data_IF_572895755485
#
_entry.id   IF_572895755485
#
_cell.length_a   1.000
_cell.length_b   1.000
_cell.length_c   1.000
_cell.angle_alpha   90.00
_cell.angle_beta   90.00
_cell.angle_gamma   90.00
#
_symmetry.space_group_name_H-M   'P 1'
#
loop_
_entity.id
_entity.type
_entity.pdbx_description
1 polymer ?
#
# COMPACT_ATOMS: atom_id res chain seq x y z
N UNK A 1 -58.20 38.45 -32.59
CA UNK A 1 -56.12 38.02 -32.24
C UNK A 1 -56.34 36.82 -31.62
N UNK A 2 -55.16 36.04 -32.02
CA UNK A 2 -55.06 34.85 -30.87
C UNK A 2 -54.59 35.06 -29.56
N UNK A 3 -54.94 34.95 -28.69
CA UNK A 3 -54.29 34.76 -27.12
C UNK A 3 -53.59 33.86 -26.98
N UNK A 4 -52.10 34.30 -26.72
CA UNK A 4 -51.26 33.19 -26.46
C UNK A 4 -50.93 33.16 -25.04
N UNK A 5 -51.85 32.01 -24.33
CA UNK A 5 -51.68 31.14 -23.29
C UNK A 5 -50.25 30.63 -22.85
N UNK A 6 -49.70 31.52 -22.27
CA UNK A 6 -48.21 30.89 -21.53
C UNK A 6 -48.40 30.27 -20.52
N UNK A 7 -47.78 28.76 -20.77
CA UNK A 7 -47.66 27.56 -19.62
C UNK A 7 -47.25 28.12 -18.25
N UNK A 8 -48.19 27.83 -17.10
CA UNK A 8 -47.77 28.36 -16.00
C UNK A 8 -46.57 26.98 -15.54
N UNK A 9 -45.50 27.46 -15.63
CA UNK A 9 -43.99 26.87 -14.61
C UNK A 9 -44.95 26.52 -13.40
N UNK A 10 -44.96 25.05 -13.18
CA UNK A 10 -44.85 24.48 -11.88
C UNK A 10 -43.70 24.86 -11.14
N UNK A 11 -43.22 25.27 -10.34
CA UNK A 11 -41.99 25.71 -9.29
C UNK A 11 -42.27 23.96 -8.99
N UNK A 12 -40.73 23.01 -9.30
CA UNK A 12 -40.53 22.18 -8.43
C UNK A 12 -39.49 22.45 -7.41
N UNK A 13 -40.43 22.03 -6.32
CA UNK A 13 -40.33 22.45 -5.02
C UNK A 13 -39.02 21.29 -4.54
N UNK A 14 -38.01 21.50 -4.26
CA UNK A 14 -37.16 21.06 -4.23
C UNK A 14 -36.62 20.37 -2.52
N UNK A 15 -37.12 19.63 -2.19
CA UNK A 15 -37.43 18.87 -0.73
C UNK A 15 -35.39 18.56 -0.51
N UNK A 16 -35.12 19.47 -0.10
CA UNK A 16 -33.37 18.73 0.37
C UNK A 16 -33.43 17.28 1.01
N UNK A 17 -33.45 16.60 0.85
CA UNK A 17 -32.82 15.12 1.38
C UNK A 17 -32.03 15.16 2.65
N UNK A 18 -32.58 15.47 3.59
CA UNK A 18 -31.72 15.01 5.06
C UNK A 18 -30.55 14.25 4.83
N UNK A 19 -29.23 14.35 5.53
CA UNK A 19 -28.47 13.29 5.22
C UNK A 19 -28.84 12.53 6.28
N UNK A 20 -28.63 11.43 5.80
CA UNK A 20 -29.26 10.34 6.69
C UNK A 20 -27.99 10.35 8.34
N UNK A 21 -28.73 10.43 9.12
CA UNK A 21 -27.82 10.84 11.05
C UNK A 21 -26.93 9.81 11.32
N UNK A 22 -26.07 10.19 11.13
CA UNK A 22 -24.53 8.81 11.40
C UNK A 22 -25.37 8.27 12.58
N UNK A 23 -25.33 7.03 12.73
CA UNK A 23 -25.43 5.85 13.93
C UNK A 23 -24.48 5.66 14.66
N UNK A 24 -24.98 6.31 15.78
CA UNK A 24 -23.86 6.35 17.03
C UNK A 24 -23.50 5.13 17.48
N UNK A 25 -22.12 4.40 17.10
CA UNK A 25 -21.50 3.30 17.19
C UNK A 25 -21.59 3.17 19.06
N UNK A 26 -21.68 1.49 19.48
CA UNK A 26 -21.99 1.20 20.39
C UNK A 26 -20.18 0.79 21.24
N UNK A 27 -19.91 0.94 22.18
CA UNK A 27 -18.49 0.62 22.60
C UNK A 27 -18.32 -0.45 22.38
N UNK A 28 -18.94 -1.96 22.09
CA UNK A 28 -18.70 -2.65 21.79
C UNK A 28 -18.31 -3.02 20.12
N UNK A 29 -18.96 -2.30 19.10
CA UNK A 29 -18.69 -2.21 17.73
C UNK A 29 -17.65 -1.81 17.81
N UNK A 30 -16.84 -0.11 18.65
CA UNK A 30 -15.89 0.56 18.75
C UNK A 30 -14.90 -0.24 18.87
N UNK A 31 -14.91 -1.42 19.97
CA UNK A 31 -14.05 -2.10 20.06
C UNK A 31 -13.27 -3.13 19.01
N UNK A 32 -14.65 -3.71 18.35
CA UNK A 32 -14.39 -4.79 17.20
C UNK A 32 -14.07 -3.81 16.17
N UNK A 33 -14.06 -3.02 15.99
CA UNK A 33 -13.22 -2.15 15.16
C UNK A 33 -11.87 -1.89 15.16
N UNK A 34 -11.42 -1.48 16.59
CA UNK A 34 -10.47 -1.45 16.65
C UNK A 34 -9.57 -2.47 16.42
N UNK A 35 -10.27 -3.54 17.20
CA UNK A 35 -9.00 -5.00 16.80
C UNK A 35 -9.09 -5.30 15.19
N UNK A 36 -9.84 -5.00 14.45
CA UNK A 36 -9.73 -5.22 12.62
C UNK A 36 -8.96 -4.07 12.40
N UNK A 37 -8.47 -2.94 12.74
CA UNK A 37 -7.82 -2.41 12.37
C UNK A 37 -6.48 -2.12 12.86
N UNK A 38 -5.81 -2.53 14.25
CA UNK A 38 -4.83 -3.03 14.73
C UNK A 38 -4.59 -4.48 13.76
N UNK A 39 -5.40 -5.47 12.84
CA UNK A 39 -5.06 -6.58 12.45
C UNK A 39 -4.61 -6.39 11.11
N UNK A 40 -5.18 -4.93 10.84
CA UNK A 40 -4.95 -4.75 9.02
C UNK A 40 -3.32 -3.62 9.64
N UNK A 41 -3.16 -3.06 10.28
CA UNK A 41 -1.55 -2.65 11.06
C UNK A 41 -0.83 -3.66 11.04
N UNK A 42 -1.04 -4.78 11.40
CA UNK A 42 -0.11 -5.51 11.81
C UNK A 42 0.20 -6.45 10.62
N UNK A 43 -0.67 -6.34 9.48
CA UNK A 43 -0.74 -6.96 8.07
C UNK A 43 0.30 -6.04 7.30
N UNK A 44 0.11 -4.80 7.45
CA UNK A 44 0.93 -4.13 6.69
C UNK A 44 2.08 -3.55 7.18
N UNK A 45 2.70 -3.98 8.45
CA UNK A 45 3.87 -4.14 8.63
C UNK A 45 4.56 -5.75 7.93
N UNK A 46 3.65 -6.88 8.53
CA UNK A 46 4.55 -7.86 7.78
C UNK A 46 4.64 -7.45 6.29
N UNK A 47 3.54 -7.39 6.02
CA UNK A 47 4.46 -7.14 4.38
C UNK A 47 5.68 -6.52 4.15
N UNK A 48 5.73 -5.23 4.70
CA UNK A 48 6.79 -4.07 5.19
C UNK A 48 7.97 -4.81 5.34
N UNK A 49 7.93 -5.59 6.79
CA UNK A 49 9.11 -6.62 6.75
C UNK A 49 9.85 -7.60 5.98
N UNK A 50 8.67 -8.41 4.72
CA UNK A 50 9.28 -8.53 3.99
C UNK A 50 10.11 -8.24 3.03
N UNK A 51 9.50 -7.27 2.50
CA UNK A 51 10.00 -6.28 1.74
C UNK A 51 11.43 -6.01 1.76
N UNK A 52 10.99 -5.10 3.14
CA UNK A 52 12.35 -4.75 3.70
C UNK A 52 13.77 -5.59 4.00
N UNK A 53 13.56 -7.26 4.01
CA UNK A 53 14.13 -8.25 3.79
C UNK A 53 14.64 -8.35 2.10
N UNK A 54 13.86 -8.28 1.84
CA UNK A 54 14.37 -8.69 0.27
C UNK A 54 15.47 -7.83 -0.11
N UNK A 55 14.86 -6.20 0.30
CA UNK A 55 15.79 -4.87 -0.43
C UNK A 55 17.51 -5.09 0.83
N UNK A 56 17.67 -6.26 2.05
CA UNK A 56 18.34 -6.27 2.59
C UNK A 56 19.17 -7.67 2.05
N UNK A 57 18.90 -8.48 1.43
CA UNK A 57 19.40 -9.55 0.69
C UNK A 57 19.51 -9.06 -0.58
N UNK A 58 19.25 -8.25 -0.99
CA UNK A 58 19.51 -7.80 -2.66
C UNK A 58 20.92 -6.64 -2.56
N UNK A 59 20.91 -5.57 -1.53
CA UNK A 59 22.11 -5.00 -0.86
C UNK A 59 23.02 -5.76 -0.68
N UNK A 60 22.75 -6.91 0.17
CA UNK A 60 24.19 -8.24 -0.03
C UNK A 60 24.65 -9.00 -1.02
N UNK A 61 23.78 -9.37 -1.76
CA UNK A 61 23.98 -9.92 -3.06
C UNK A 61 24.66 -9.16 -4.35
N UNK A 62 24.39 -7.92 -3.73
CA UNK A 62 25.69 -6.70 -4.80
C UNK A 62 27.05 -6.72 -4.10
N UNK A 63 27.15 -7.18 -2.36
CA UNK A 63 28.41 -7.15 -2.02
C UNK A 63 27.99 -5.79 -0.70
N UNK A 64 26.96 -5.43 -0.80
CA UNK A 64 27.31 -4.81 0.77
C UNK A 64 27.23 -5.23 1.98
N UNK A 65 28.23 -5.08 3.06
CA UNK A 65 28.69 -5.96 4.22
C UNK A 65 27.65 -4.98 4.91
N UNK A 66 26.54 -6.01 5.05
CA UNK A 66 25.76 -5.60 6.10
C UNK A 66 25.69 -5.77 7.34
N UNK A 67 26.71 -7.18 8.00
CA UNK A 67 27.19 -7.73 8.50
C UNK A 67 27.45 -6.89 9.45
N UNK A 68 28.63 -6.11 8.72
CA UNK A 68 29.27 -4.93 9.75
C UNK A 68 28.12 -4.06 10.33
N UNK A 69 26.78 -4.14 9.97
CA UNK A 69 25.82 -3.09 10.69
C UNK A 69 24.75 -3.78 11.91
N UNK A 70 25.02 -5.57 11.44
CA UNK A 70 23.94 -6.03 12.77
C UNK A 70 22.63 -5.65 12.65
N UNK A 71 22.10 -5.02 13.74
CA UNK A 71 20.72 -4.72 13.75
C UNK A 71 20.30 -3.20 12.73
N UNK A 72 21.56 -2.19 12.38
CA UNK A 72 21.61 -1.15 11.81
C UNK A 72 20.80 -1.13 10.77
N UNK A 73 21.33 -2.76 10.04
CA UNK A 73 20.87 -2.69 8.23
C UNK A 73 19.64 -2.07 8.61
N UNK A 74 18.36 -2.13 9.55
CA UNK A 74 17.11 -2.54 8.99
C UNK A 74 16.68 -0.65 9.10
N UNK A 75 18.22 0.08 8.96
CA UNK A 75 17.65 1.64 8.76
C UNK A 75 17.38 2.08 7.11
N UNK A 76 18.33 1.28 6.72
CA UNK A 76 18.00 1.24 5.31
C UNK A 76 16.81 1.01 4.31
N UNK A 77 16.01 -0.28 5.03
CA UNK A 77 14.22 -0.31 3.98
C UNK A 77 13.56 1.09 5.09
N UNK A 78 13.78 1.59 6.37
CA UNK A 78 13.11 2.55 6.68
C UNK A 78 13.19 3.96 6.13
N UNK A 79 14.97 4.22 5.61
CA UNK A 79 15.12 5.30 5.00
C UNK A 79 14.17 5.43 3.45
N UNK A 80 14.11 3.80 3.10
CA UNK A 80 13.74 4.43 1.90
C UNK A 80 12.79 4.92 1.96
N UNK A 81 12.24 4.14 3.15
CA UNK A 81 10.27 4.23 2.76
C UNK A 81 10.24 6.10 3.25
N UNK A 82 10.94 6.23 4.15
CA UNK A 82 10.69 7.92 4.64
C UNK A 82 11.13 8.43 3.61
N UNK A 83 11.85 8.49 2.82
CA UNK A 83 12.16 9.17 1.38
C UNK A 83 10.83 8.92 0.44
N UNK A 84 10.54 7.96 0.46
CA UNK A 84 9.03 7.82 -0.83
C UNK A 84 8.34 8.61 0.32
N UNK A 85 7.88 8.36 1.53
CA UNK A 85 6.58 9.67 1.96
C UNK A 85 7.10 10.94 1.82
N UNK A 86 8.47 11.23 2.36
CA UNK A 86 8.59 13.15 2.12
C UNK A 86 8.70 13.08 0.59
N UNK A 87 9.57 12.33 -0.22
CA UNK A 87 9.19 12.86 -1.92
C UNK A 87 8.41 12.41 -3.15
N UNK A 88 7.05 11.95 -2.23
CA UNK A 88 5.39 12.03 -2.80
C UNK A 88 5.54 13.12 -3.40
N UNK A 89 5.56 13.36 -4.65
CA UNK A 89 5.11 14.59 -5.59
C UNK A 89 3.56 14.89 -4.71
N UNK A 90 3.56 16.09 -4.01
CA UNK A 90 2.48 16.84 -3.56
C UNK A 90 2.45 17.91 -4.36
N UNK A 91 1.38 18.41 -5.37
CA UNK A 91 1.13 19.55 -6.41
C UNK A 91 1.84 20.52 -6.06
N UNK A 92 2.76 20.48 -7.15
CA UNK A 92 3.89 21.62 -8.11
C UNK A 92 5.23 20.95 -7.56
N UNK A 93 6.09 21.08 -8.86
CA UNK A 93 7.46 21.03 -9.05
C UNK A 93 8.38 19.86 -9.03
N UNK A 94 9.17 20.10 -10.03
CA UNK A 94 10.51 19.29 -9.83
C UNK A 94 10.89 18.35 -10.19
N UNK A 95 11.44 17.99 -11.89
CA UNK A 95 11.71 16.32 -12.62
C UNK A 95 12.56 15.90 -11.68
N UNK A 96 13.60 16.87 -10.56
CA UNK A 96 14.50 16.23 -9.75
C UNK A 96 13.67 14.93 -8.68
N UNK A 97 12.13 15.84 -8.18
CA UNK A 97 11.75 14.60 -7.27
C UNK A 97 10.76 13.42 -8.20
N UNK A 98 10.60 13.54 -9.37
CA UNK A 98 9.96 12.42 -10.33
C UNK A 98 11.29 11.31 -10.19
N UNK A 99 12.23 12.16 -10.15
CA UNK A 99 13.76 11.09 -10.97
C UNK A 99 14.03 10.14 -9.24
N UNK A 100 13.97 11.09 -8.28
CA UNK A 100 14.67 10.14 -7.13
C UNK A 100 13.31 9.49 -7.09
N UNK A 101 12.17 9.75 -6.64
CA UNK A 101 10.86 8.73 -6.53
C UNK A 101 11.04 7.67 -7.44
N UNK A 102 11.23 8.03 -8.91
CA UNK A 102 11.16 6.53 -9.63
C UNK A 102 12.75 5.84 -9.69
N UNK A 103 13.47 6.39 -9.09
CA UNK A 103 14.77 5.57 -8.78
C UNK A 103 14.87 4.82 -7.73
N UNK A 104 14.08 5.41 -6.48
CA UNK A 104 13.57 4.30 -5.12
C UNK A 104 12.36 3.24 -5.97
N UNK A 105 11.17 3.60 -6.50
CA UNK A 105 10.78 2.59 -6.37
C UNK A 105 11.30 1.40 -7.75
N UNK A 106 12.00 2.34 -8.57
CA UNK A 106 12.58 1.28 -9.02
C UNK A 106 13.64 -0.27 -8.31
N UNK A 107 14.33 0.76 -7.75
CA UNK A 107 14.58 -0.11 -6.78
C UNK A 107 14.16 -0.77 -5.85
N UNK A 108 12.84 -0.87 -4.90
CA UNK A 108 12.52 -1.37 -4.24
C UNK A 108 11.21 -2.12 -4.69
N UNK A 109 11.07 -2.36 -6.25
CA UNK A 109 10.10 -3.21 -6.76
C UNK A 109 11.38 -4.03 -7.75
N UNK A 110 12.60 -3.44 -7.81
CA UNK A 110 13.91 -4.51 -8.38
C UNK A 110 14.30 -5.52 -7.16
N UNK A 111 14.51 -4.92 -6.12
CA UNK A 111 14.70 -5.85 -4.93
C UNK A 111 13.86 -6.68 -4.40
N UNK A 112 12.67 -6.60 -4.36
CA UNK A 112 11.52 -7.32 -4.10
C UNK A 112 11.04 -8.53 -5.40
N UNK A 113 11.42 -8.04 -7.05
CA UNK A 113 11.71 -9.05 -7.93
C UNK A 113 12.72 -9.79 -7.65
N UNK A 114 14.02 -9.66 -7.12
CA UNK A 114 14.83 -10.37 -7.22
C UNK A 114 14.91 -11.86 -6.07
N UNK A 115 14.89 -10.77 -5.19
CA UNK A 115 14.58 -11.42 -3.68
C UNK A 115 13.37 -12.50 -4.01
N UNK A 116 12.73 -12.56 -4.41
CA UNK A 116 11.11 -12.91 -4.68
C UNK A 116 11.79 -14.31 -5.42
N UNK A 117 12.13 -13.67 -6.51
CA UNK A 117 12.74 -15.08 -7.66
C UNK A 117 13.61 -15.88 -7.08
N UNK A 118 14.55 -15.41 -6.55
CA UNK A 118 15.55 -16.43 -5.50
C UNK A 118 14.91 -17.08 -4.90
N UNK A 119 13.89 -16.37 -3.90
CA UNK A 119 13.27 -17.09 -2.82
C UNK A 119 12.40 -18.34 -2.69
N UNK A 120 11.48 -18.31 -4.26
CA UNK A 120 10.20 -18.78 -4.62
C UNK A 120 10.70 -19.79 -6.00
N UNK A 121 11.81 -19.50 -6.14
CA UNK A 121 12.29 -20.60 -7.89
C UNK A 121 11.69 -21.75 -7.21
N UNK A 122 11.58 -22.72 -8.20
CA UNK A 122 11.38 -24.23 -7.66
C UNK A 122 10.70 -24.62 -6.00
N UNK A 123 10.25 -23.26 -5.07
CA UNK A 123 9.86 -24.34 -3.94
C UNK A 123 8.27 -24.47 -4.14
N UNK A 124 8.29 -25.58 -3.25
CA UNK A 124 6.50 -26.01 -2.79
C UNK A 124 6.07 -25.14 -1.90
N UNK A 125 5.18 -24.70 -2.02
CA UNK A 125 4.30 -23.65 -0.88
C UNK A 125 3.43 -24.43 -0.49
N UNK A 126 3.29 -25.29 0.62
CA UNK A 126 1.88 -25.96 0.82
C UNK A 126 0.83 -25.60 1.22
N UNK A 127 0.45 -24.63 0.22
CA UNK A 127 -1.22 -23.88 0.12
C UNK A 127 -2.14 -24.56 -0.69
N UNK A 128 -3.19 -24.54 -0.60
CA UNK A 128 -4.43 -25.35 -1.27
C UNK A 128 -3.79 -26.30 -2.42
N UNK A 129 -4.00 -27.85 -1.08
CA UNK A 129 -2.73 -28.93 -2.12
C UNK A 129 -2.16 -28.64 -2.50
N UNK A 130 -0.83 -28.18 -2.19
CA UNK A 130 0.53 -27.88 -2.64
C UNK A 130 0.22 -27.17 -3.97
N UNK A 131 1.55 -26.00 -4.23
CA UNK A 131 1.59 -25.82 -5.31
C UNK A 131 3.07 -24.75 -5.64
N UNK A 132 3.57 -26.28 -6.36
CA UNK A 132 5.48 -25.92 -6.93
C UNK A 132 5.25 -24.51 -7.67
N UNK A 133 6.74 -23.70 -7.67
CA UNK A 133 6.41 -22.44 -7.89
C UNK A 133 7.64 -22.75 -9.20
N UNK A 134 7.81 -22.67 -10.00
CA UNK A 134 8.19 -22.53 -11.60
C UNK A 134 10.01 -21.96 -11.19
N UNK A 135 10.89 -22.57 -11.58
CA UNK A 135 11.98 -22.35 -11.12
C UNK A 135 12.63 -21.07 -11.83
N UNK A 136 11.93 -20.83 -13.27
CA UNK A 136 12.53 -20.11 -14.09
C UNK A 136 11.46 -19.64 -15.10
N UNK A 137 11.65 -18.76 -15.28
CA UNK A 137 10.53 -18.34 -16.69
C UNK A 137 9.68 -17.08 -16.56
N UNK A 138 9.01 -16.83 -17.01
CA UNK A 138 7.93 -15.38 -17.28
C UNK A 138 7.19 -15.45 -15.92
N UNK A 139 6.47 -16.73 -15.91
CA UNK A 139 5.69 -16.53 -14.64
C UNK A 139 6.10 -16.39 -13.59
N UNK A 140 7.10 -16.46 -13.06
CA UNK A 140 7.76 -16.60 -11.91
C UNK A 140 8.47 -15.34 -12.16
N UNK A 141 8.95 -14.56 -13.22
CA UNK A 141 9.28 -13.02 -13.14
C UNK A 141 7.95 -12.15 -12.92
N UNK A 142 6.77 -12.81 -13.51
CA UNK A 142 5.78 -11.66 -13.52
C UNK A 142 5.01 -11.46 -12.32
N UNK A 143 5.18 -13.10 -11.68
CA UNK A 143 4.55 -12.59 -10.49
C UNK A 143 5.01 -12.17 -8.85
N UNK A 144 6.72 -11.96 -9.66
CA UNK A 144 7.70 -11.77 -8.53
C UNK A 144 7.51 -9.69 -8.67
N UNK A 145 7.52 -9.32 -10.03
CA UNK A 145 7.28 -7.75 -10.58
C UNK A 145 5.51 -7.92 -9.84
N UNK A 146 4.37 -8.60 -9.78
CA UNK A 146 3.19 -8.15 -9.18
C UNK A 146 3.39 -7.84 -8.02
N UNK A 147 3.71 -8.43 -7.25
CA UNK A 147 4.13 -8.89 -5.33
C UNK A 147 5.63 -7.88 -5.48
N UNK A 148 6.10 -7.03 -6.25
CA UNK A 148 7.18 -6.03 -6.11
C UNK A 148 6.75 -4.69 -5.84
N UNK A 149 6.01 -4.72 -6.69
CA UNK A 149 4.78 -3.33 -6.64
C UNK A 149 3.72 -3.11 -5.63
N UNK A 150 3.47 -4.48 -5.26
CA UNK A 150 2.43 -4.75 -4.09
C UNK A 150 3.18 -4.26 -2.84
N UNK A 151 4.72 -4.82 -2.74
CA UNK A 151 5.50 -4.75 -1.80
C UNK A 151 5.71 -3.01 -1.46
N UNK A 152 5.36 -2.34 -2.51
CA UNK A 152 6.39 -1.16 -2.70
C UNK A 152 4.94 0.04 -2.24
N UNK A 153 3.32 -0.54 -2.76
CA UNK A 153 2.27 0.22 -2.44
C UNK A 153 1.41 0.16 -1.12
N UNK A 154 1.36 -1.16 -0.68
CA UNK A 154 0.28 -1.75 -0.25
C UNK A 154 0.45 -1.74 1.44
N UNK A 155 1.25 -1.89 2.17
CA UNK A 155 1.94 -1.31 3.14
C UNK A 155 1.42 0.22 3.54
N UNK A 156 1.47 1.10 2.42
CA UNK A 156 1.86 2.33 3.17
C UNK A 156 0.14 2.38 2.71
N UNK A 157 -0.58 2.19 1.93
CA UNK A 157 -1.89 2.42 2.05
C UNK A 157 -3.23 1.71 2.97
N UNK A 158 -2.23 0.44 3.14
CA UNK A 158 -3.02 0.09 4.72
C UNK A 158 -2.93 0.41 5.98
N UNK A 159 -1.66 1.21 6.08
CA UNK A 159 -1.28 1.39 7.19
C UNK A 159 -1.61 2.88 7.44
N UNK A 160 -1.98 4.12 5.76
CA UNK A 160 -2.29 5.11 6.24
C UNK A 160 -3.96 5.25 6.43
N UNK A 161 -4.44 4.14 5.91
CA UNK A 161 -5.94 3.90 6.05
C UNK A 161 -6.56 3.72 7.46
N UNK A 162 -6.02 2.43 7.77
CA UNK A 162 -5.95 2.01 9.23
C UNK A 162 -5.93 3.19 10.55
N UNK A 163 -4.47 3.93 10.63
CA UNK A 163 -4.34 4.47 11.28
C UNK A 163 -5.52 5.83 11.02
N UNK A 164 -5.96 6.55 9.82
CA UNK A 164 -7.32 7.57 9.94
C UNK A 164 -8.24 6.87 10.04
N UNK A 165 -8.21 6.04 10.12
CA UNK A 165 -9.90 5.53 10.35
C UNK A 165 -10.13 5.33 12.06
N UNK A 166 -8.85 4.72 12.72
CA UNK A 166 -8.64 4.86 13.94
C UNK A 166 -8.27 5.80 15.02
N UNK A 167 -7.92 6.92 14.36
CA UNK A 167 -8.11 8.64 14.65
C UNK A 167 -9.31 8.72 14.66
N UNK A 168 -10.59 8.68 13.67
CA UNK A 168 -11.56 8.80 13.33
C UNK A 168 -12.25 8.10 14.44
N UNK A 169 -12.36 6.82 15.16
CA UNK A 169 -12.91 6.28 16.06
C UNK A 169 -13.04 6.75 17.15
N UNK A 170 -11.60 7.13 17.25
CA UNK A 170 -11.45 7.49 18.88
C UNK A 170 -11.17 8.73 19.25
N UNK A 171 -10.96 9.90 18.35
CA UNK A 171 -11.15 11.24 18.31
C UNK A 171 -12.47 11.85 18.34
#
# INVERSE_FOLDING_TARGET
MPTTVQPVQTATVHIPQSKPRAKRMGLYDKVGQTIALGMALALALGIWLVGAKFTLDFLASMGVNLASLSYGQWLIPLAISASELWLWPKGSSIWQRWAVWLGVLLFDVGSSWAGFTEWAGGRYVPLFAGFTMPSEGFPLHGLALVLGLAFAFLPEKIGRWAVSELRTLWG
#
